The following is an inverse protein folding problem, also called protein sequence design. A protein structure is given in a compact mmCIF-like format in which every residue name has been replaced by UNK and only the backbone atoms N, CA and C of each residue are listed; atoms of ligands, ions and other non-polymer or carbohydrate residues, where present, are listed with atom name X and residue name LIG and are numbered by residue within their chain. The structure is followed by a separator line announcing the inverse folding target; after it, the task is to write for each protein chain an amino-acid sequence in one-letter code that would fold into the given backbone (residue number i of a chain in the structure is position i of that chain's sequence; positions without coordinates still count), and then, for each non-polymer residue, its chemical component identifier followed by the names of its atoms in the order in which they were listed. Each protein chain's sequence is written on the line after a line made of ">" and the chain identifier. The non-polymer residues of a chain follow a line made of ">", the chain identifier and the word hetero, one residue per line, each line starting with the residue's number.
data_IF_161691531270
#
_entry.id   IF_161691531270
#
_cell.length_a   1.000
_cell.length_b   1.000
_cell.length_c   1.000
_cell.angle_alpha   90.00
_cell.angle_beta   90.00
_cell.angle_gamma   90.00
#
_symmetry.space_group_name_H-M   'P 1'
#
loop_
_entity.id
_entity.type
_entity.pdbx_description
1 polymer ?
#
# COMPACT_ATOMS: atom_id res chain seq x y z
N UNK A 1 -4.19 -12.54 3.58
CA UNK A 1 -4.62 -11.82 2.63
C UNK A 1 -4.29 -10.32 2.12
N UNK A 2 -4.10 -10.27 0.65
CA UNK A 2 -3.81 -8.73 0.37
C UNK A 2 -4.32 -7.70 -0.57
N UNK A 3 -4.67 -6.98 0.08
CA UNK A 3 -4.89 -5.47 -0.26
C UNK A 3 -4.78 -4.22 -1.35
N UNK A 4 -4.76 -4.93 -2.70
CA UNK A 4 -4.21 -4.21 -3.89
C UNK A 4 -4.69 -3.58 -4.72
N UNK A 5 -6.25 -3.66 -4.14
CA UNK A 5 -6.84 -2.46 -4.93
C UNK A 5 -6.63 -0.98 -5.15
N UNK A 6 -6.64 -0.31 -6.05
CA UNK A 6 -5.97 1.56 -6.01
C UNK A 6 -6.08 2.09 -7.16
N UNK A 7 -6.72 3.17 -7.46
CA UNK A 7 -6.88 4.44 -8.15
C UNK A 7 -5.96 5.22 -7.69
N UNK A 8 -5.49 5.80 -9.04
CA UNK A 8 -4.58 7.04 -8.64
C UNK A 8 -5.41 8.40 -8.77
N UNK A 9 -6.61 8.01 -9.69
CA UNK A 9 -7.44 9.54 -10.07
C UNK A 9 -6.78 10.40 -10.76
N UNK A 10 -7.21 11.82 -10.65
CA UNK A 10 -6.85 12.75 -11.57
C UNK A 10 -5.93 14.16 -10.42
N UNK A 11 -4.85 13.98 -11.06
CA UNK A 11 -3.54 15.10 -10.57
C UNK A 11 -3.98 16.43 -11.16
N UNK A 12 -4.53 16.91 -9.62
CA UNK A 12 -5.47 18.16 -10.29
C UNK A 12 -4.43 19.24 -8.96
N UNK A 13 -5.08 20.51 -8.93
CA UNK A 13 -4.83 21.02 -7.18
C UNK A 13 -6.05 20.21 -6.49
N UNK A 14 -5.67 20.75 -5.26
CA UNK A 14 -7.09 19.88 -4.50
C UNK A 14 -8.22 20.80 -4.42
N UNK A 15 -8.25 22.46 -5.04
CA UNK A 15 -9.52 22.76 -5.30
C UNK A 15 -10.19 22.98 -6.09
N UNK A 16 -9.70 21.84 -7.63
CA UNK A 16 -10.24 21.92 -8.22
C UNK A 16 -11.17 20.36 -8.29
N UNK A 17 -10.66 19.01 -7.64
CA UNK A 17 -10.75 18.06 -7.53
C UNK A 17 -12.65 17.91 -6.95
N UNK A 18 -12.98 17.60 -8.20
CA UNK A 18 -14.53 17.08 -8.23
C UNK A 18 -14.76 16.20 -7.03
N UNK A 19 -16.09 16.68 -6.93
CA UNK A 19 -16.46 15.32 -5.67
C UNK A 19 -16.84 13.93 -5.72
N UNK A 20 -17.48 13.76 -7.27
CA UNK A 20 -17.53 12.15 -7.68
C UNK A 20 -16.06 11.49 -7.50
N UNK A 21 -15.20 12.29 -7.99
CA UNK A 21 -13.25 12.19 -8.10
C UNK A 21 -12.89 11.65 -7.23
N UNK A 22 -13.26 12.40 -5.97
CA UNK A 22 -12.85 12.35 -4.54
C UNK A 22 -13.60 11.01 -3.96
N UNK A 23 -14.62 10.75 -4.06
CA UNK A 23 -15.52 9.84 -3.36
C UNK A 23 -15.03 8.28 -4.16
N UNK A 24 -14.77 8.03 -5.32
CA UNK A 24 -14.44 7.18 -6.08
C UNK A 24 -13.06 6.76 -5.63
N UNK A 25 -12.01 7.66 -5.84
CA UNK A 25 -10.58 7.36 -4.74
C UNK A 25 -10.62 6.97 -3.44
N UNK A 26 -11.63 7.87 -2.71
CA UNK A 26 -11.59 7.40 -1.17
C UNK A 26 -12.38 5.88 -0.80
N UNK A 27 -13.73 5.98 -1.76
CA UNK A 27 -14.13 4.60 -1.47
C UNK A 27 -13.30 3.30 -1.98
N UNK A 28 -12.36 2.98 -3.19
CA UNK A 28 -11.28 2.46 -3.63
C UNK A 28 -10.21 2.18 -2.16
N UNK A 29 -9.83 3.16 -2.60
CA UNK A 29 -8.44 3.25 -1.73
C UNK A 29 -8.01 3.32 -0.44
N UNK A 30 -9.52 3.41 0.40
CA UNK A 30 -9.45 3.12 1.68
C UNK A 30 -10.61 2.85 1.91
N UNK A 31 -11.88 2.76 2.15
CA UNK A 31 -12.93 2.33 2.84
C UNK A 31 -13.30 0.94 1.82
N UNK A 32 -12.69 0.41 0.91
CA UNK A 32 -12.40 -0.87 0.74
C UNK A 32 -11.46 -1.90 1.14
N UNK A 33 -10.70 -1.19 1.69
CA UNK A 33 -9.77 -1.82 2.63
C UNK A 33 -9.99 -1.83 4.04
N UNK A 34 -10.84 -1.01 4.49
CA UNK A 34 -11.27 -1.18 5.66
C UNK A 34 -12.13 -2.27 5.70
N UNK A 35 -13.26 -2.27 4.86
CA UNK A 35 -14.40 -3.51 4.67
C UNK A 35 -13.43 -4.92 4.43
N UNK A 36 -12.42 -5.00 3.96
CA UNK A 36 -11.28 -5.95 3.38
C UNK A 36 -10.98 -6.19 4.95
N UNK A 37 -10.48 -5.73 5.75
CA UNK A 37 -9.81 -6.02 7.28
C UNK A 37 -11.17 -6.07 8.09
N UNK A 38 -12.27 -5.31 8.00
CA UNK A 38 -13.01 -5.74 8.84
C UNK A 38 -13.92 -7.52 8.72
N UNK A 39 -14.19 -7.53 7.16
CA UNK A 39 -15.17 -8.93 6.90
C UNK A 39 -13.83 -10.26 6.82
N UNK A 40 -12.59 -9.80 6.77
CA UNK A 40 -11.59 -11.19 7.21
C UNK A 40 -11.26 -10.90 8.43
N UNK A 41 -11.27 -10.40 9.55
CA UNK A 41 -10.55 -10.31 10.87
C UNK A 41 -11.19 -11.91 11.67
N UNK A 42 -11.75 -12.09 11.54
CA UNK A 42 -12.40 -13.29 11.82
C UNK A 42 -11.59 -14.68 11.43
N UNK A 43 -11.46 -14.61 9.86
CA UNK A 43 -10.72 -15.85 9.48
C UNK A 43 -8.87 -15.80 9.19
N UNK A 44 -8.44 -14.66 9.88
CA UNK A 44 -6.96 -14.27 10.15
C UNK A 44 -6.65 -14.38 11.54
N UNK A 45 -8.06 -14.14 12.61
CA UNK A 45 -7.43 -14.57 13.89
C UNK A 45 -7.75 -16.00 14.18
N UNK A 46 -8.49 -17.50 13.51
CA UNK A 46 -8.78 -18.02 13.29
C UNK A 46 -7.28 -18.98 12.85
N UNK A 47 -6.75 -18.35 11.92
CA UNK A 47 -5.45 -18.95 11.31
C UNK A 47 -4.18 -18.59 12.60
N UNK A 48 -3.32 -19.70 12.59
CA UNK A 48 -2.46 -20.13 13.29
C UNK A 48 -1.71 -18.71 12.77
N UNK A 49 -1.08 -18.36 11.69
CA UNK A 49 -0.36 -17.07 11.11
C UNK A 49 -1.38 -16.56 10.08
N UNK A 50 -1.89 -15.41 10.93
CA UNK A 50 -3.16 -14.65 9.95
C UNK A 50 -2.12 -13.40 9.04
N UNK A 51 -1.89 -13.16 8.08
CA UNK A 51 -1.16 -12.02 7.30
C UNK A 51 -2.30 -11.28 6.33
N UNK A 52 -1.76 -9.60 7.03
CA UNK A 52 -2.83 -9.01 6.04
C UNK A 52 -1.62 -8.20 5.86
N UNK A 53 -1.79 -8.06 4.50
CA UNK A 53 -0.93 -7.07 3.73
C UNK A 53 -1.70 -5.73 2.71
N UNK A 54 -1.40 -4.71 2.46
CA UNK A 54 -1.77 -3.40 2.00
C UNK A 54 -0.67 -2.55 1.46
N UNK A 55 -1.02 -2.37 -0.05
CA UNK A 55 -0.09 -1.49 -0.75
C UNK A 55 -0.28 0.00 -0.50
N UNK A 56 0.29 0.57 -0.35
CA UNK A 56 0.94 2.02 -0.06
C UNK A 56 1.57 2.81 -0.96
N UNK A 57 2.17 3.69 -0.84
CA UNK A 57 2.95 4.51 -1.73
C UNK A 57 3.69 5.41 -0.65
N UNK A 58 5.24 5.68 -1.45
CA UNK A 58 5.96 7.17 -0.82
C UNK A 58 5.14 8.41 -0.53
N UNK A 59 4.13 8.88 -1.37
CA UNK A 59 2.99 9.36 -1.55
C UNK A 59 2.16 9.59 -0.21
N UNK A 60 1.99 8.82 0.11
CA UNK A 60 2.05 9.32 1.43
C UNK A 60 2.29 9.98 2.51
N UNK A 61 3.56 9.61 2.53
CA UNK A 61 4.89 10.58 3.42
C UNK A 61 4.84 12.01 2.49
N UNK A 62 5.31 12.05 1.40
CA UNK A 62 6.25 12.90 0.76
C UNK A 62 4.72 13.87 -0.25
N UNK A 63 3.34 13.58 -0.50
CA UNK A 63 3.09 14.40 -0.41
C UNK A 63 3.24 15.75 -1.54
N UNK A 64 3.23 14.99 -2.78
CA UNK A 64 3.67 16.28 -4.04
C UNK A 64 2.37 16.84 -4.53
N UNK A 65 2.89 18.23 -5.03
CA UNK A 65 1.54 18.76 -5.57
C UNK A 65 0.27 18.43 -6.78
N UNK A 66 -0.60 18.09 -6.65
CA UNK A 66 -1.53 17.88 -7.40
C UNK A 66 -1.82 16.01 -6.98
N UNK A 67 -1.28 16.16 -6.28
CA UNK A 67 -1.44 14.26 -5.68
C UNK A 67 -2.28 14.15 -4.28
N UNK A 68 -3.39 15.34 -4.23
CA UNK A 68 -3.81 15.40 -3.00
C UNK A 68 -5.18 14.31 -2.90
N UNK A 69 -6.10 13.57 -3.28
CA UNK A 69 -6.63 12.68 -3.22
C UNK A 69 -6.08 11.23 -2.89
N UNK A 70 -4.86 11.07 -3.66
CA UNK A 70 -4.18 9.81 -3.74
C UNK A 70 -3.46 9.81 -2.25
N UNK A 71 -2.56 10.81 -2.24
CA UNK A 71 -1.98 11.14 -0.76
C UNK A 71 -2.40 10.78 0.20
N UNK A 72 -4.07 12.07 0.66
CA UNK A 72 -4.63 11.52 1.66
C UNK A 72 -4.81 10.15 1.87
N UNK A 73 -5.65 9.35 0.70
CA UNK A 73 -5.86 8.22 0.95
C UNK A 73 -5.34 7.05 1.42
N UNK A 74 -3.92 7.61 1.05
CA UNK A 74 -3.14 6.21 1.34
C UNK A 74 -1.81 6.83 2.79
N UNK A 75 -2.17 7.54 3.26
CA UNK A 75 -1.66 8.33 4.05
C UNK A 75 -2.80 7.51 5.20
N UNK A 76 -4.32 7.86 5.13
CA UNK A 76 -5.25 7.24 5.90
C UNK A 76 -5.01 6.01 6.10
N UNK A 77 -4.88 4.93 5.00
CA UNK A 77 -4.60 3.69 5.26
C UNK A 77 -3.54 3.17 5.57
N UNK A 78 -2.11 3.88 5.56
CA UNK A 78 -1.48 3.22 6.63
C UNK A 78 -1.79 3.34 8.28
N UNK A 79 -2.42 4.40 7.82
CA UNK A 79 -2.97 4.40 10.00
C UNK A 79 -3.82 3.72 10.50
N UNK A 80 -4.99 3.45 9.29
CA UNK A 80 -6.00 2.42 10.00
C UNK A 80 -5.24 1.30 9.91
N UNK A 81 -3.94 0.56 9.41
CA UNK A 81 -3.53 -0.91 8.97
C UNK A 81 -2.62 -0.89 10.18
N UNK A 82 -1.74 0.39 10.71
CA UNK A 82 -0.87 0.30 12.10
C UNK A 82 -1.61 0.75 13.47
N UNK A 83 -2.94 1.24 13.52
CA UNK A 83 -3.87 0.32 14.44
C UNK A 83 -4.32 -1.21 14.22
N UNK A 84 -4.63 -1.59 13.31
CA UNK A 84 -5.22 -2.08 13.32
C UNK A 84 -3.82 -3.73 13.95
N UNK A 85 -3.08 -3.59 13.13
CA UNK A 85 -1.33 -4.10 13.62
C UNK A 85 -1.50 -3.96 15.63
N UNK A 86 -1.83 -2.75 16.08
CA UNK A 86 -1.37 -2.66 17.20
C UNK A 86 -2.78 -3.28 18.43
N UNK A 87 -4.08 -3.27 17.28
CA UNK A 87 -4.77 -4.21 18.28
C UNK A 87 -4.73 -5.14 18.05
N UNK A 88 -4.20 -6.12 17.09
CA UNK A 88 -3.91 -7.07 17.22
C UNK A 88 -2.78 -7.67 17.25
N UNK A 89 -1.61 -7.32 18.21
CA UNK A 89 -0.15 -7.63 18.22
C UNK A 89 -0.30 -8.83 19.02
N UNK A 90 -1.10 -8.79 20.44
CA UNK A 90 -1.64 -10.31 21.07
C UNK A 90 -2.31 -11.64 20.30
N UNK A 91 -1.94 -11.29 18.86
CA UNK A 91 -2.89 -12.17 17.99
C UNK A 91 -1.97 -12.89 16.31
N UNK A 92 -2.14 -13.84 16.35
CA UNK A 92 -1.36 -14.55 15.46
C UNK A 92 -1.74 -13.45 14.12
N UNK A 93 -2.40 -12.41 13.91
CA UNK A 93 -2.24 -11.64 12.91
C UNK A 93 -0.71 -10.74 13.30
N UNK A 94 -0.37 -10.41 11.50
CA UNK A 94 0.52 -9.27 11.44
C UNK A 94 0.09 -8.64 10.20
N UNK A 95 -0.47 -7.35 10.80
CA UNK A 95 -0.69 -6.53 9.37
C UNK A 95 0.55 -5.42 8.90
N UNK A 96 0.68 -4.86 8.01
CA UNK A 96 1.53 -4.33 7.53
C UNK A 96 1.20 -3.42 6.09
N UNK A 97 1.60 -2.50 6.12
CA UNK A 97 1.63 -1.45 4.47
C UNK A 97 2.96 -1.87 4.01
N UNK A 98 2.21 -2.25 2.42
CA UNK A 98 4.30 -2.24 1.47
C UNK A 98 4.00 -0.90 0.86
N UNK A 99 5.05 -0.17 0.43
CA UNK A 99 5.43 0.82 -0.88
C UNK A 99 6.67 -0.34 -1.46
N UNK A 100 5.46 0.33 -3.17
CA UNK A 100 5.76 -0.83 -3.81
C UNK A 100 7.25 -0.43 -4.42
N UNK A 101 6.95 1.37 -4.57
CA UNK A 101 8.22 2.14 -5.39
C UNK A 101 7.71 2.40 -6.61
N UNK A 102 8.38 3.03 -7.47
CA UNK A 102 7.80 3.40 -9.05
C UNK A 102 7.85 1.23 -10.01
N UNK A 103 6.82 1.23 -10.36
CA UNK A 103 6.72 0.24 -10.91
C UNK A 103 6.16 0.06 -12.29
N UNK A 104 6.47 -0.59 -13.02
CA UNK A 104 6.14 -0.32 -14.73
C UNK A 104 4.44 -0.73 -14.63
N UNK A 105 3.90 0.22 -14.57
CA UNK A 105 2.44 -0.19 -14.75
C UNK A 105 1.45 0.83 -15.18
N UNK A 106 -0.02 0.38 -15.57
CA UNK A 106 -0.87 1.38 -16.20
C UNK A 106 -1.17 2.51 -15.13
N UNK A 107 -1.06 2.41 -13.99
CA UNK A 107 -0.84 3.38 -12.66
C UNK A 107 -0.18 4.46 -13.12
N UNK A 108 0.87 4.34 -13.06
CA UNK A 108 2.87 4.83 -13.38
C UNK A 108 2.56 5.54 -14.24
N UNK A 109 2.07 4.59 -15.69
CA UNK A 109 2.31 5.47 -16.86
C UNK A 109 1.40 6.86 -17.15
N UNK A 110 -0.19 6.23 -16.53
CA UNK A 110 -0.67 7.63 -16.16
C UNK A 110 -0.50 8.61 -15.67
N UNK A 111 0.43 8.47 -14.57
CA UNK A 111 1.08 9.70 -13.76
C UNK A 111 2.46 10.35 -14.64
N UNK A 112 3.14 9.51 -15.56
CA UNK A 112 4.13 10.05 -15.36
C UNK A 112 4.31 9.49 -17.33
N UNK A 113 3.18 10.53 -18.11
CA UNK A 113 3.22 10.30 -19.50
C UNK A 113 4.73 10.30 -20.60
N UNK A 114 5.44 10.73 -20.18
CA UNK A 114 6.74 11.51 -20.71
C UNK A 114 8.21 10.09 -20.41
N UNK A 115 7.33 9.19 -19.06
CA UNK A 115 8.31 8.78 -18.47
C UNK A 115 8.53 7.13 -19.27
N UNK A 116 9.96 6.69 -20.00
CA UNK A 116 10.30 5.73 -20.54
C UNK A 116 9.89 4.38 -19.39
N UNK A 117 8.82 3.79 -19.87
CA UNK A 117 8.76 2.51 -19.08
C UNK A 117 9.75 1.55 -19.04
N UNK A 118 10.68 1.45 -19.59
CA UNK A 118 12.08 0.63 -18.91
C UNK A 118 12.97 0.94 -17.97
N UNK A 119 12.95 2.28 -17.83
CA UNK A 119 13.45 2.74 -16.35
C UNK A 119 13.15 2.31 -15.10
N UNK A 120 11.60 1.50 -15.35
CA UNK A 120 11.13 1.88 -13.85
C UNK A 120 11.46 -0.13 -13.86
N UNK A 121 10.95 -0.87 -12.96
CA UNK A 121 11.07 -2.21 -12.58
C UNK A 121 9.76 -2.93 -13.03
N UNK A 122 9.62 -4.11 -14.03
CA UNK A 122 8.20 -4.73 -14.10
C UNK A 122 7.52 -5.01 -12.39
N UNK A 123 6.28 -4.80 -13.00
CA UNK A 123 5.56 -5.08 -11.26
C UNK A 123 5.83 -6.68 -10.94
N UNK A 124 6.33 -7.44 -11.55
CA UNK A 124 6.67 -8.98 -11.31
C UNK A 124 7.66 -8.94 -9.79
N UNK A 125 8.20 -8.05 -10.08
CA UNK A 125 9.74 -7.90 -9.44
C UNK A 125 9.46 -7.89 -7.91
N UNK A 126 8.25 -7.74 -7.35
CA UNK A 126 7.84 -7.27 -6.19
C UNK A 126 7.37 -8.43 -5.39
N UNK A 127 6.98 -9.53 -6.19
CA UNK A 127 6.31 -10.99 -5.86
C UNK A 127 7.04 -11.46 -4.66
N UNK A 128 8.73 -11.70 -5.05
CA UNK A 128 9.23 -12.86 -3.90
C UNK A 128 9.36 -11.86 -2.62
N UNK A 129 9.43 -10.49 -2.54
CA UNK A 129 9.58 -10.04 -1.16
C UNK A 129 7.53 -10.03 -1.10
N UNK A 130 6.78 -9.62 -1.55
CA UNK A 130 5.33 -9.70 -0.71
C UNK A 130 5.55 -11.23 -0.37
N UNK A 131 5.55 -12.19 -0.91
CA UNK A 131 5.92 -13.52 -0.55
C UNK A 131 6.80 -13.73 1.09
N UNK A 132 7.86 -13.36 0.78
CA UNK A 132 8.43 -13.64 1.96
C UNK A 132 7.49 -12.46 3.09
N UNK A 133 7.50 -11.40 2.67
CA UNK A 133 6.38 -10.76 4.03
C UNK A 133 5.30 -11.95 4.65
N UNK A 134 4.69 -12.78 3.58
CA UNK A 134 3.37 -13.12 4.56
C UNK A 134 3.87 -14.78 4.75
N UNK A 135 5.21 -15.17 4.85
CA UNK A 135 5.58 -16.22 5.48
C UNK A 135 4.92 -16.71 6.82
N UNK A 136 4.54 -17.94 6.85
CA UNK A 136 4.21 -17.89 8.28
C UNK A 136 5.10 -18.12 9.69
N UNK A 137 6.06 -18.49 9.13
CA UNK A 137 7.17 -18.45 9.91
C UNK A 137 8.54 -17.02 9.87
N UNK A 138 7.91 -15.60 9.37
CA UNK A 138 8.13 -14.87 9.63
C UNK A 138 7.66 -13.67 10.31
N UNK A 139 8.28 -13.01 11.01
CA UNK A 139 7.58 -11.88 12.14
C UNK A 139 7.98 -10.68 10.73
N UNK A 140 7.33 -10.21 9.92
CA UNK A 140 7.44 -9.08 9.31
C UNK A 140 7.72 -7.37 10.34
N UNK A 141 8.19 -6.64 9.33
CA UNK A 141 8.01 -5.08 10.45
C UNK A 141 7.03 -4.60 10.82
N UNK A 142 7.12 -3.52 11.69
CA UNK A 142 5.41 -3.16 12.17
C UNK A 142 5.76 -2.08 11.42
N UNK A 143 4.43 -1.30 10.74
CA UNK A 143 4.20 -0.48 10.14
C UNK A 143 4.71 -0.17 8.46
N UNK A 144 4.94 0.97 7.71
CA UNK A 144 4.66 0.76 6.19
C UNK A 144 6.55 0.72 6.06
N UNK A 145 6.37 -0.69 5.22
CA UNK A 145 7.64 -1.45 4.76
C UNK A 145 8.32 -0.72 3.08
N UNK A 146 9.24 -0.51 2.76
CA UNK A 146 9.27 0.12 1.35
C UNK A 146 10.12 -1.30 0.26
N UNK A 147 9.51 -1.34 -0.20
CA UNK A 147 10.40 -2.37 -1.27
C UNK A 147 11.78 -1.99 -1.96
N UNK A 148 12.52 -2.47 -1.67
CA UNK A 148 13.99 -1.36 -2.88
C UNK A 148 14.05 -3.13 -3.51
N UNK A 149 14.27 -2.71 -4.97
CA UNK A 149 14.64 -3.27 -6.22
C UNK A 149 16.29 -3.99 -5.52
N UNK A 150 16.35 -5.26 -5.62
CA UNK A 150 17.76 -5.71 -5.08
C UNK A 150 18.89 -5.24 -6.32
N UNK A 151 18.57 -4.68 -6.95
CA UNK A 151 19.87 -4.21 -7.79
C UNK A 151 21.20 -3.20 -6.80
N UNK A 152 19.88 -2.59 -5.81
CA UNK A 152 20.70 -1.35 -5.21
C UNK A 152 20.97 -1.97 -3.78
N UNK A 153 21.82 -2.41 -3.40
CA UNK A 153 22.32 -2.66 -1.74
C UNK A 153 20.69 -2.99 -0.62
N UNK A 154 21.23 -3.85 0.27
CA UNK A 154 20.99 -4.28 1.12
C UNK A 154 19.52 -3.65 2.05
N UNK A 155 18.61 -4.38 2.35
CA UNK A 155 17.51 -3.82 3.11
C UNK A 155 18.04 -2.86 4.36
N UNK A 156 18.15 -1.51 4.41
CA UNK A 156 18.02 -0.52 5.81
C UNK A 156 16.55 -0.08 6.21
N UNK A 157 16.53 -0.60 7.08
CA UNK A 157 15.34 -0.77 7.90
C UNK A 157 15.47 0.85 8.39
N UNK A 158 14.88 1.95 7.61
CA UNK A 158 15.08 3.09 8.27
C UNK A 158 13.36 3.02 9.03
N UNK A 159 13.32 3.63 10.29
CA UNK A 159 12.83 3.96 11.03
C UNK A 159 12.27 5.10 11.33
#
# INVERSE_FOLDING_TARGET
>A
MVGAAGLLGPLTPVSHLEPKGWDMILSTNLTANWRLIRAMDPLLRASDAGRALFFSSSVAKTRPAFWGAYAATKAALEAIVDVYADETEKTPIRALCVDPGAMRTRMRAGAFPGEDPQTVPAAETIVPFVIDLVRPDREPPKGAVRFKDRGQESPSIDA
#
